data_IF_563495025370
#
_entry.id   IF_563495025370
#
_cell.length_a   1.000
_cell.length_b   1.000
_cell.length_c   1.000
_cell.angle_alpha   90.00
_cell.angle_beta   90.00
_cell.angle_gamma   90.00
#
_symmetry.space_group_name_H-M   'P 1'
#
loop_
_entity.id
_entity.type
_entity.pdbx_description
1 polymer ?
#
# COMPACT_ATOMS: atom_id res chain seq x y z
N UNK A 1 -11.62 10.46 -4.78
CA UNK A 1 -10.08 10.81 -4.59
C UNK A 1 -9.91 12.30 -5.29
N UNK A 2 -8.84 13.00 -4.10
CA UNK A 2 -8.46 14.26 -4.96
C UNK A 2 -7.61 14.31 -6.19
N UNK A 3 -7.38 15.28 -6.87
CA UNK A 3 -6.48 15.40 -8.01
C UNK A 3 -5.45 14.91 -8.20
N UNK A 4 -4.82 15.45 -6.99
CA UNK A 4 -3.42 15.32 -6.44
C UNK A 4 -2.72 13.83 -6.13
N UNK A 5 -3.68 13.36 -5.26
CA UNK A 5 -3.80 11.96 -4.82
C UNK A 5 -3.93 10.67 -5.79
N UNK A 6 -4.87 11.42 -6.98
CA UNK A 6 -5.32 10.55 -7.92
C UNK A 6 -3.81 10.58 -8.72
N UNK A 7 -3.07 11.66 -9.07
CA UNK A 7 -2.65 11.59 -9.90
C UNK A 7 -1.03 11.03 -9.27
N UNK A 8 -0.73 11.16 -8.17
CA UNK A 8 0.44 10.46 -7.75
C UNK A 8 0.65 9.22 -7.72
N UNK A 9 -1.02 8.77 -7.02
CA UNK A 9 -1.21 7.01 -6.74
C UNK A 9 -0.97 6.28 -8.33
N UNK A 10 -1.32 7.03 -9.34
CA UNK A 10 -1.72 6.40 -10.78
C UNK A 10 -0.11 6.19 -11.20
N UNK A 11 0.74 7.88 -11.07
CA UNK A 11 2.16 7.34 -11.21
C UNK A 11 3.04 6.96 -10.86
N UNK A 12 2.86 6.56 -9.53
CA UNK A 12 3.58 5.02 -8.65
C UNK A 12 3.13 4.10 -9.22
N UNK A 13 1.49 3.64 -8.82
CA UNK A 13 1.80 2.27 -10.11
C UNK A 13 1.94 2.12 -11.01
N UNK A 14 2.41 3.09 -12.15
CA UNK A 14 2.94 2.87 -13.57
C UNK A 14 4.28 2.60 -13.27
N UNK A 15 4.90 3.09 -12.11
CA UNK A 15 6.25 2.57 -12.24
C UNK A 15 6.37 1.09 -11.20
N UNK A 16 5.59 1.06 -10.42
CA UNK A 16 5.48 -0.13 -10.00
C UNK A 16 5.54 -1.74 -11.14
N UNK A 17 4.12 -1.09 -11.80
CA UNK A 17 4.46 -2.39 -12.89
C UNK A 17 5.96 -2.32 -13.87
N UNK A 18 6.19 -1.12 -14.55
CA UNK A 18 7.57 -1.10 -14.93
C UNK A 18 8.71 -1.80 -14.33
N UNK A 19 8.71 -1.86 -12.61
CA UNK A 19 9.70 -2.44 -12.00
C UNK A 19 9.15 -4.00 -12.02
N UNK A 20 7.77 -4.75 -11.87
CA UNK A 20 7.16 -5.54 -11.44
C UNK A 20 7.60 -6.78 -12.88
N UNK A 21 7.84 -5.55 -14.17
CA UNK A 21 8.17 -6.02 -15.57
C UNK A 21 9.18 -6.79 -15.79
N UNK A 22 10.35 -5.84 -14.98
CA UNK A 22 11.62 -5.91 -14.68
C UNK A 22 11.79 -7.49 -13.55
N UNK A 23 11.54 -7.16 -12.46
CA UNK A 23 11.54 -8.48 -11.99
C UNK A 23 11.02 -10.03 -12.60
N UNK A 24 9.94 -9.96 -13.39
CA UNK A 24 9.43 -11.27 -14.07
C UNK A 24 10.78 -11.51 -15.28
N UNK A 25 11.27 -10.62 -15.49
CA UNK A 25 12.01 -10.93 -16.85
C UNK A 25 13.82 -11.84 -16.13
N UNK A 26 13.58 -11.16 -14.44
CA UNK A 26 14.88 -11.52 -13.76
C UNK A 26 14.20 -12.96 -13.53
N UNK A 27 13.13 -13.45 -13.45
CA UNK A 27 12.57 -14.81 -12.97
C UNK A 27 13.10 -15.79 -14.49
N UNK A 28 12.15 -15.15 -14.79
CA UNK A 28 12.42 -15.68 -16.82
C UNK A 28 13.88 -16.28 -17.30
N UNK A 29 14.82 -15.05 -16.79
CA UNK A 29 16.41 -15.01 -17.29
C UNK A 29 17.28 -16.26 -16.30
N UNK A 30 16.82 -16.60 -15.67
CA UNK A 30 16.99 -17.70 -13.93
C UNK A 30 17.73 -17.13 -13.03
N UNK A 31 17.74 -15.58 -12.79
CA UNK A 31 18.86 -14.90 -11.97
C UNK A 31 18.80 -15.25 -11.00
N UNK A 32 19.72 -15.29 -10.20
CA UNK A 32 19.93 -16.02 -8.43
C UNK A 32 19.25 -15.10 -7.80
N UNK A 33 18.41 -16.00 -7.28
CA UNK A 33 17.27 -15.75 -6.26
C UNK A 33 17.12 -14.79 -5.00
N UNK A 34 18.58 -14.43 -4.42
CA UNK A 34 18.46 -13.34 -3.60
C UNK A 34 18.51 -12.40 -3.87
N UNK A 35 19.20 -11.59 -5.26
CA UNK A 35 18.55 -10.89 -6.43
C UNK A 35 16.94 -10.61 -6.56
N UNK A 36 16.46 -11.52 -6.97
CA UNK A 36 15.31 -11.41 -7.13
C UNK A 36 14.47 -11.21 -5.76
N UNK A 37 14.55 -11.69 -4.97
CA UNK A 37 14.32 -11.40 -3.57
C UNK A 37 14.36 -9.89 -3.39
N UNK A 38 15.44 -9.22 -3.57
CA UNK A 38 15.80 -8.12 -3.22
C UNK A 38 15.09 -7.10 -3.87
N UNK A 39 14.62 -7.29 -5.34
CA UNK A 39 13.55 -6.62 -5.88
C UNK A 39 12.12 -6.45 -5.50
N UNK A 40 11.85 -7.79 -5.37
CA UNK A 40 10.67 -8.16 -4.21
C UNK A 40 10.52 -7.19 -3.27
N UNK A 41 11.41 -7.26 -2.50
CA UNK A 41 11.27 -6.15 -1.21
C UNK A 41 10.82 -4.63 -1.65
N UNK A 42 11.97 -3.96 -2.55
CA UNK A 42 11.96 -3.11 -3.38
C UNK A 42 10.79 -2.35 -4.16
N UNK A 43 10.08 -4.00 -3.95
CA UNK A 43 8.62 -3.76 -5.12
C UNK A 43 7.64 -3.18 -3.99
N UNK A 44 7.77 -4.08 -2.89
CA UNK A 44 6.98 -4.01 -1.61
C UNK A 44 6.67 -2.67 -0.62
N UNK A 45 8.03 -2.21 -0.75
CA UNK A 45 8.02 -0.96 -0.01
C UNK A 45 7.89 0.39 -1.13
N UNK A 46 7.58 -0.19 -2.24
CA UNK A 46 7.12 0.95 -3.54
C UNK A 46 5.68 0.76 -3.31
N UNK A 47 5.24 -0.31 -3.32
CA UNK A 47 3.28 -0.53 -3.16
C UNK A 47 2.71 -0.11 -1.67
N UNK A 48 3.93 0.00 -0.38
CA UNK A 48 3.52 1.13 0.59
C UNK A 48 3.73 2.33 0.25
N UNK A 49 4.20 2.92 -0.60
CA UNK A 49 4.22 4.35 -0.85
C UNK A 49 3.10 4.76 -1.44
N UNK A 50 2.41 3.63 -2.24
CA UNK A 50 1.50 4.19 -3.06
C UNK A 50 0.01 3.82 -2.20
N UNK A 51 0.16 2.71 -0.83
CA UNK A 51 -0.82 2.57 -0.39
C UNK A 51 -1.02 4.03 0.51
N UNK A 52 0.56 4.45 1.16
CA UNK A 52 0.10 5.73 1.92
C UNK A 52 -0.64 7.17 1.57
N UNK A 53 -0.16 6.93 -0.19
CA UNK A 53 -1.01 8.19 -0.83
C UNK A 53 -2.70 8.07 -0.73
N UNK A 54 -3.26 6.32 -0.64
CA UNK A 54 -4.33 6.63 -0.77
C UNK A 54 -4.63 6.72 0.31
N UNK A 55 -4.36 6.42 2.03
CA UNK A 55 -4.52 6.18 3.21
C UNK A 55 -4.97 8.00 3.04
N UNK A 56 -3.86 9.00 3.10
CA UNK A 56 -3.97 10.09 2.89
C UNK A 56 -4.87 10.78 2.18
N UNK A 57 -5.69 10.21 1.09
CA UNK A 57 -6.62 11.04 0.54
C UNK A 57 -7.61 10.26 1.38
N UNK A 58 -8.07 8.88 1.78
CA UNK A 58 -9.18 9.04 2.36
C UNK A 58 -9.49 9.13 3.91
N UNK A 59 -8.36 9.68 4.59
CA UNK A 59 -9.00 10.40 5.31
C UNK A 59 -9.07 12.08 5.12
N UNK A 60 -8.81 12.58 4.36
CA UNK A 60 -9.04 13.85 3.75
C UNK A 60 -10.09 14.04 2.83
N UNK A 61 -10.74 12.78 2.85
CA UNK A 61 -12.29 12.77 2.19
C UNK A 61 -12.88 11.83 2.60
N UNK A 62 -13.35 10.89 3.00
CA UNK A 62 -14.35 9.96 3.03
C UNK A 62 -14.41 10.32 4.87
N UNK A 63 -13.19 10.22 5.72
CA UNK A 63 -13.38 10.50 7.16
C UNK A 63 -14.18 11.63 7.25
N UNK A 64 -13.36 12.91 6.58
CA UNK A 64 -14.06 14.11 6.78
C UNK A 64 -15.74 14.37 6.63
N UNK A 65 -16.23 13.93 5.65
CA UNK A 65 -16.97 13.64 4.95
C UNK A 65 -17.78 13.03 6.22
N UNK A 66 -17.84 12.36 6.56
CA UNK A 66 -18.76 11.05 7.57
C UNK A 66 -18.36 11.39 8.89
N UNK A 67 -17.57 12.43 9.23
CA UNK A 67 -17.48 12.53 10.46
C UNK A 67 -18.94 14.06 10.29
N UNK A 68 -18.54 15.02 9.22
CA UNK A 68 -19.67 16.12 9.00
C UNK A 68 -21.11 15.42 9.24
N UNK A 69 -21.34 14.35 8.78
CA UNK A 69 -22.73 13.48 8.57
C UNK A 69 -23.05 12.75 9.68
N UNK A 70 -22.11 12.81 10.61
CA UNK A 70 -22.72 12.38 12.16
C UNK A 70 -22.16 10.55 12.67
N UNK A 71 -21.25 10.22 11.39
CA UNK A 71 -21.23 8.45 11.12
C UNK A 71 -19.78 8.28 11.27
N UNK A 72 -19.44 9.46 12.37
CA UNK A 72 -17.48 8.70 13.01
C UNK A 72 -17.61 7.36 13.36
N UNK A 73 -18.19 6.77 14.49
CA UNK A 73 -18.12 5.22 14.72
C UNK A 73 -17.91 4.41 13.32
N UNK A 74 -18.71 4.74 12.68
CA UNK A 74 -18.64 3.43 11.12
C UNK A 74 -17.45 3.75 10.87
N UNK A 75 -17.01 5.11 10.23
CA UNK A 75 -15.53 4.98 9.32
C UNK A 75 -14.72 4.82 10.45
N UNK A 76 -14.52 4.91 11.73
CA UNK A 76 -13.07 5.03 12.49
C UNK A 76 -13.25 3.21 11.87
N UNK A 77 -14.07 2.62 12.52
CA UNK A 77 -14.02 1.44 12.13
C UNK A 77 -13.54 0.76 10.95
N UNK A 78 -14.14 1.10 9.83
CA UNK A 78 -14.01 0.79 8.30
C UNK A 78 -11.75 1.65 8.39
N UNK A 79 -11.83 2.45 8.83
CA UNK A 79 -10.19 3.16 8.65
C UNK A 79 -9.56 2.04 9.45
N UNK A 80 -10.06 1.76 10.73
CA UNK A 80 -8.47 0.58 11.33
C UNK A 80 -8.72 -0.59 10.95
N UNK A 81 -10.26 -1.24 10.08
CA UNK A 81 -10.00 -2.51 8.98
C UNK A 81 -8.53 -1.95 8.64
N UNK A 82 -9.23 -1.00 7.65
CA UNK A 82 -7.91 -0.80 6.46
C UNK A 82 -6.73 -0.71 6.67
N UNK A 83 -6.31 -0.35 7.85
CA UNK A 83 -4.93 0.25 8.60
C UNK A 83 -4.10 -1.27 8.73
N UNK A 84 -5.42 -2.32 8.83
CA UNK A 84 -4.41 -3.41 9.05
C UNK A 84 -3.36 -3.84 7.77
N UNK A 85 -3.94 -3.69 6.53
CA UNK A 85 -3.46 -3.38 5.42
C UNK A 85 -1.98 -2.89 4.83
N UNK A 86 -2.06 -2.02 5.79
CA UNK A 86 -0.65 -0.79 6.12
C UNK A 86 0.25 -1.10 7.15
N UNK A 87 1.08 -1.95 6.80
CA UNK A 87 1.81 -2.74 8.09
C UNK A 87 2.66 -1.42 8.51
N UNK A 88 3.04 -0.39 7.70
CA UNK A 88 3.83 0.81 8.93
C UNK A 88 3.02 1.19 9.73
N UNK A 89 1.57 1.48 9.42
CA UNK A 89 0.85 2.23 10.46
C UNK A 89 0.40 0.96 11.30
N UNK A 90 0.22 -0.21 11.62
CA UNK A 90 -0.20 -0.98 12.38
C UNK A 90 1.33 -1.72 13.40
N UNK A 91 2.20 -1.43 12.45
CA UNK A 91 3.50 -2.18 13.26
C UNK A 91 3.43 -3.72 12.25
N UNK A 92 4.71 -4.57 12.46
CA UNK A 92 4.50 -6.02 12.05
C UNK A 92 3.35 -6.68 12.54
N UNK A 93 2.72 -7.54 11.82
CA UNK A 93 2.09 -8.67 12.37
C UNK A 93 2.23 -9.62 12.71
N UNK A 94 2.92 -9.93 14.14
CA UNK A 94 3.29 -10.63 14.48
C UNK A 94 2.12 -11.53 14.75
N UNK A 95 1.22 -12.76 13.62
CA UNK A 95 1.05 -13.91 13.97
C UNK A 95 1.97 -14.88 12.66
N UNK A 96 3.12 -15.73 12.94
CA UNK A 96 2.84 -16.47 14.02
C UNK A 96 4.21 -17.16 14.51
N UNK A 97 4.21 -16.54 16.16
CA UNK A 97 5.12 -17.69 16.21
C UNK A 97 4.30 -19.10 16.77
N UNK A 98 4.70 -20.30 16.08
CA UNK A 98 4.27 -21.40 16.48
C UNK A 98 5.45 -21.74 16.80
N UNK A 99 5.96 -22.38 17.41
CA UNK A 99 6.74 -23.24 18.43
C UNK A 99 7.58 -24.36 17.13
#
# INVERSE_FOLDING_TARGET
>A
MQPDHKTSALNRLKTVRGHLDGVIAMVEDDRYCPEIMKQVSALQGSLEKVNRVLLENHVETCVLHAVAEGRTAQIVDELMETLRYTPVATGPTHEETHD
#
